data_IF_210288420034
#
_entry.id   IF_210288420034
#
_cell.length_a   1.000
_cell.length_b   1.000
_cell.length_c   1.000
_cell.angle_alpha   90.00
_cell.angle_beta   90.00
_cell.angle_gamma   90.00
#
_symmetry.space_group_name_H-M   'P 1'
#
loop_
_entity.id
_entity.type
_entity.pdbx_description
1 polymer ?
#
# COMPACT_ATOMS: atom_id res chain seq x y z
N UNK A 1 -35.13 -21.30 19.50
CA UNK A 1 -35.34 -19.70 19.19
C UNK A 1 -34.46 -18.93 19.72
N UNK A 2 -34.01 -19.04 20.93
CA UNK A 2 -33.26 -17.58 21.66
C UNK A 2 -31.90 -17.56 20.76
N UNK A 3 -31.42 -18.85 21.10
CA UNK A 3 -30.15 -18.93 20.50
C UNK A 3 -30.02 -18.37 18.95
N UNK A 4 -30.56 -19.77 18.32
CA UNK A 4 -31.42 -18.70 16.72
C UNK A 4 -31.23 -17.13 16.88
N UNK A 5 -31.37 -16.21 17.10
CA UNK A 5 -32.13 -14.86 17.61
C UNK A 5 -30.76 -14.72 17.70
N UNK A 6 -30.28 -14.74 18.87
CA UNK A 6 -28.82 -14.09 19.46
C UNK A 6 -27.49 -14.20 18.33
N UNK A 7 -27.41 -15.15 17.54
CA UNK A 7 -26.71 -15.45 16.36
C UNK A 7 -26.90 -14.61 14.98
N UNK A 8 -28.10 -14.27 14.67
CA UNK A 8 -28.69 -13.67 13.42
C UNK A 8 -28.53 -12.17 14.05
N UNK A 9 -28.29 -11.56 15.35
CA UNK A 9 -28.18 -10.07 15.89
C UNK A 9 -26.88 -9.78 16.16
N UNK A 10 -25.85 -10.99 16.36
CA UNK A 10 -24.36 -10.70 16.32
C UNK A 10 -24.05 -10.65 15.06
N UNK A 11 -24.50 -11.60 14.28
CA UNK A 11 -23.95 -11.22 13.21
C UNK A 11 -24.59 -9.83 12.02
N UNK A 12 -25.23 -9.05 12.26
CA UNK A 12 -25.89 -8.14 11.89
C UNK A 12 -25.21 -7.08 12.77
N UNK A 13 -25.24 -7.13 13.57
CA UNK A 13 -24.25 -5.99 14.31
C UNK A 13 -22.50 -6.04 14.02
N UNK A 14 -21.80 -7.29 13.57
CA UNK A 14 -20.51 -7.34 12.74
C UNK A 14 -20.47 -6.73 11.79
N UNK A 15 -21.55 -7.53 10.59
CA UNK A 15 -21.65 -6.40 9.25
C UNK A 15 -22.19 -4.84 9.64
N UNK A 16 -23.10 -4.31 10.68
CA UNK A 16 -22.76 -3.23 10.40
C UNK A 16 -21.39 -2.39 10.58
N UNK A 17 -20.54 -2.70 11.55
CA UNK A 17 -19.57 -2.11 12.08
C UNK A 17 -18.56 -2.67 11.00
N UNK A 18 -18.36 -3.29 9.92
CA UNK A 18 -17.61 -3.49 9.05
C UNK A 18 -17.93 -2.67 7.45
N UNK A 19 -19.39 -1.58 7.88
CA UNK A 19 -19.58 -0.99 7.04
C UNK A 19 -19.06 0.55 7.06
N UNK A 20 -18.10 0.72 5.64
CA UNK A 20 -16.72 2.09 5.65
C UNK A 20 -17.68 3.26 5.76
N UNK A 21 -17.23 3.99 5.59
CA UNK A 21 -17.73 5.35 5.39
C UNK A 21 -18.34 6.17 3.89
N UNK A 22 -17.87 4.77 3.05
CA UNK A 22 -17.62 4.99 1.48
C UNK A 22 -19.43 6.20 1.17
N UNK A 23 -20.08 6.39 1.82
CA UNK A 23 -21.42 6.38 1.61
C UNK A 23 -21.42 8.04 0.95
N UNK A 24 -21.17 9.40 1.39
CA UNK A 24 -21.07 10.04 0.73
C UNK A 24 -19.46 10.83 -0.05
N UNK A 25 -19.66 11.49 -1.00
CA UNK A 25 -18.98 11.91 -2.13
C UNK A 25 -17.46 11.41 -2.58
N UNK A 26 -18.02 10.33 -3.05
CA UNK A 26 -17.27 9.17 -4.08
C UNK A 26 -16.65 10.20 -5.02
N UNK A 27 -15.18 10.40 -5.20
CA UNK A 27 -14.67 11.51 -6.04
C UNK A 27 -15.22 11.10 -7.60
N UNK A 28 -16.17 12.39 -8.30
CA UNK A 28 -16.66 12.36 -9.62
C UNK A 28 -15.45 12.10 -10.26
N UNK A 29 -16.11 11.18 -11.86
CA UNK A 29 -15.44 11.39 -12.74
C UNK A 29 -14.37 12.19 -13.68
N UNK A 30 -14.40 13.41 -12.98
CA UNK A 30 -13.49 14.95 -13.28
C UNK A 30 -12.93 15.19 -12.37
N UNK A 31 -12.65 14.84 -10.89
CA UNK A 31 -12.19 15.05 -9.93
C UNK A 31 -10.56 14.25 -9.93
N UNK A 32 -10.74 13.20 -10.84
CA UNK A 32 -9.72 12.50 -11.48
C UNK A 32 -7.87 13.86 -10.74
N UNK A 33 -8.15 14.50 -11.78
CA UNK A 33 -7.24 15.51 -11.78
C UNK A 33 -6.55 15.77 -10.45
N UNK A 34 -7.31 16.64 -9.26
CA UNK A 34 -6.74 16.49 -8.21
C UNK A 34 -6.57 15.42 -7.15
N UNK A 35 -7.11 14.00 -7.53
CA UNK A 35 -6.87 13.34 -7.12
C UNK A 35 -5.78 11.98 -7.74
N UNK A 36 -5.28 12.29 -8.39
CA UNK A 36 -4.43 11.50 -9.10
C UNK A 36 -3.05 12.59 -10.04
N UNK A 37 -2.19 12.82 -8.91
CA UNK A 37 -1.50 13.81 -9.32
C UNK A 37 -0.37 13.14 -10.25
N UNK A 38 0.25 13.48 -10.64
CA UNK A 38 1.85 13.02 -11.47
C UNK A 38 2.70 12.48 -10.68
N UNK A 39 3.15 13.15 -9.25
CA UNK A 39 4.28 12.91 -8.27
C UNK A 39 3.69 11.83 -7.38
N UNK A 40 2.51 11.60 -7.50
CA UNK A 40 2.41 10.38 -7.04
C UNK A 40 2.43 8.93 -7.68
N UNK A 41 2.80 9.50 -8.82
CA UNK A 41 2.95 8.09 -9.16
C UNK A 41 4.22 7.20 -8.30
N UNK A 42 4.46 5.82 -8.37
CA UNK A 42 5.59 4.98 -8.18
C UNK A 42 6.81 5.43 -8.95
N UNK A 43 8.17 5.66 -8.53
CA UNK A 43 9.56 6.19 -9.03
C UNK A 43 9.03 7.99 -9.41
N UNK A 44 8.37 9.03 -9.67
CA UNK A 44 8.82 10.03 -9.48
C UNK A 44 10.04 10.49 -9.47
N UNK A 45 9.99 10.31 -8.28
CA UNK A 45 11.87 11.21 -7.75
C UNK A 45 12.88 10.00 -7.75
N UNK A 46 13.48 10.44 -8.96
CA UNK A 46 15.03 9.73 -9.34
C UNK A 46 15.85 9.50 -8.03
N UNK A 47 15.75 10.70 -6.98
CA UNK A 47 16.55 11.25 -6.17
C UNK A 47 16.07 9.95 -4.97
N UNK A 48 14.65 9.69 -4.63
CA UNK A 48 14.33 9.03 -3.55
C UNK A 48 14.18 7.53 -3.93
N UNK A 49 14.30 7.08 -5.22
CA UNK A 49 14.11 5.31 -5.68
C UNK A 49 16.03 5.41 -5.32
N UNK A 50 16.75 6.47 -5.71
CA UNK A 50 18.27 5.73 -5.58
C UNK A 50 18.41 5.66 -4.12
N UNK A 51 17.90 6.83 -3.49
CA UNK A 51 17.90 6.80 -1.92
C UNK A 51 17.19 5.16 -0.80
N UNK A 52 16.21 4.84 -1.62
CA UNK A 52 15.76 3.41 -1.38
C UNK A 52 16.60 2.61 -1.71
N UNK A 53 16.86 2.37 -3.25
CA UNK A 53 17.43 1.52 -3.36
C UNK A 53 18.97 1.68 -2.52
N UNK A 54 19.63 2.46 -2.07
CA UNK A 54 20.90 2.20 -1.09
C UNK A 54 20.57 1.69 -0.12
N UNK A 55 19.28 2.25 0.57
CA UNK A 55 18.75 1.97 1.83
C UNK A 55 18.77 0.16 2.20
N UNK A 56 17.96 -0.13 0.83
CA UNK A 56 17.91 -1.91 0.74
C UNK A 56 19.13 -2.60 0.57
N UNK A 57 20.08 -2.25 -0.89
CA UNK A 57 21.52 -2.66 -0.58
C UNK A 57 21.89 -2.64 0.65
N UNK A 58 22.81 -1.86 1.46
CA UNK A 58 22.29 -1.72 2.54
C UNK A 58 22.13 -2.56 4.07
N UNK A 59 21.38 -3.02 4.24
CA UNK A 59 19.99 -3.65 4.46
C UNK A 59 20.93 -5.17 4.00
N UNK A 60 20.62 -5.54 3.32
CA UNK A 60 20.96 -6.59 2.43
C UNK A 60 22.93 -7.09 1.80
N UNK A 61 23.44 -6.30 3.31
CA UNK A 61 25.06 -6.23 2.35
C UNK A 61 25.26 -6.61 1.52
N UNK A 62 24.44 -6.20 0.40
CA UNK A 62 24.63 -6.20 -0.94
C UNK A 62 25.83 -4.48 -2.16
N UNK A 63 26.48 -4.86 -2.33
CA UNK A 63 27.07 -3.66 -3.27
C UNK A 63 26.62 -4.35 -4.79
N UNK A 64 26.06 -2.77 -5.72
CA UNK A 64 25.86 -3.11 -7.05
C UNK A 64 24.08 -2.81 -7.32
N UNK A 65 23.08 -2.98 -6.42
CA UNK A 65 22.11 -1.87 -6.77
C UNK A 65 21.32 -3.27 -7.07
N UNK A 66 19.62 -2.96 -7.72
CA UNK A 66 18.94 -3.82 -8.18
C UNK A 66 18.73 -4.34 -9.13
N UNK A 67 20.35 -4.88 -10.34
CA UNK A 67 20.18 -5.17 -11.05
C UNK A 67 20.79 -6.87 -11.05
N UNK A 68 21.02 -6.83 -12.55
CA UNK A 68 21.66 -8.37 -12.79
C UNK A 68 22.92 -8.13 -12.48
N UNK A 69 23.30 -8.69 -10.97
CA UNK A 69 25.25 -8.30 -10.45
C UNK A 69 24.60 -7.74 -9.16
N UNK A 70 23.17 -7.23 -8.34
CA UNK A 70 23.31 -6.46 -7.24
C UNK A 70 23.30 -7.68 -5.89
N UNK A 71 24.16 -8.24 -5.08
CA UNK A 71 24.05 -9.00 -4.13
C UNK A 71 24.64 -10.23 -4.24
N UNK A 72 25.98 -9.60 -2.56
CA UNK A 72 26.90 -10.60 -2.57
C UNK A 72 27.81 -9.92 -1.55
N UNK A 73 28.74 -10.58 -1.03
CA UNK A 73 29.69 -10.49 0.31
C UNK A 73 30.61 -9.52 0.21
N UNK A 74 30.65 -8.65 -1.10
CA UNK A 74 31.65 -7.89 -1.67
C UNK A 74 32.80 -8.68 -2.29
N UNK A 75 33.52 -9.82 -2.03
CA UNK A 75 34.66 -10.64 -2.51
C UNK A 75 34.04 -10.75 -4.39
N UNK A 76 34.37 -10.03 -4.68
CA UNK A 76 35.28 -10.15 -6.23
C UNK A 76 36.68 -10.53 -6.04
#
# INVERSE_FOLDING_TARGET
MVLSAVLVVVSAVVAVMLAGCASDGLPKAWEKGNLAKPEMTFGHDTLEQRNAAHVYASKENASGGTGVGGGGCGCN
#
